data_IF_463852656055
#
_entry.id   IF_463852656055
#
_cell.length_a   1.000
_cell.length_b   1.000
_cell.length_c   1.000
_cell.angle_alpha   90.00
_cell.angle_beta   90.00
_cell.angle_gamma   90.00
#
_symmetry.space_group_name_H-M   'P 1'
#
loop_
_entity.id
_entity.type
_entity.pdbx_description
1 polymer ?
#
# COMPACT_ATOMS: atom_id res chain seq x y z
N UNK A 1 8.28 -0.59 -0.62
CA UNK A 1 9.26 0.43 0.08
C UNK A 1 8.22 1.71 -0.25
N UNK A 2 7.30 1.89 -0.70
CA UNK A 2 6.30 2.65 -0.44
C UNK A 2 5.87 3.17 0.98
N UNK A 3 5.31 2.53 1.58
CA UNK A 3 4.72 2.43 3.10
C UNK A 3 5.59 3.16 4.24
N UNK A 4 6.34 2.33 4.17
CA UNK A 4 8.11 2.60 5.16
C UNK A 4 8.54 4.33 4.60
N UNK A 5 8.44 4.53 3.76
CA UNK A 5 8.78 6.12 3.62
C UNK A 5 7.71 6.88 3.72
N UNK A 6 6.14 6.83 3.65
CA UNK A 6 4.93 7.00 3.89
C UNK A 6 5.11 7.72 5.77
N UNK A 7 5.16 6.01 6.03
CA UNK A 7 4.91 6.42 7.71
C UNK A 7 6.10 7.28 8.22
N UNK A 8 7.50 6.78 7.59
CA UNK A 8 8.33 7.61 8.45
C UNK A 8 8.47 9.13 8.18
N UNK A 9 7.88 9.61 6.65
CA UNK A 9 7.57 11.29 6.98
C UNK A 9 6.97 11.63 7.48
N UNK A 10 5.41 10.81 7.63
CA UNK A 10 4.37 11.50 8.51
C UNK A 10 4.70 11.67 9.53
N UNK A 11 5.59 10.67 10.48
CA UNK A 11 6.03 10.96 11.49
C UNK A 11 6.41 11.73 12.37
N UNK A 12 7.68 12.03 10.76
CA UNK A 12 8.36 13.20 10.97
C UNK A 12 7.89 14.78 11.18
N UNK A 13 7.20 14.84 10.04
CA UNK A 13 6.17 15.94 10.08
C UNK A 13 5.06 16.67 10.52
N UNK A 14 3.97 15.34 11.77
CA UNK A 14 3.41 15.34 12.79
C UNK A 14 4.21 15.73 13.96
N UNK A 15 5.66 15.06 14.00
CA UNK A 15 6.03 15.66 15.42
C UNK A 15 6.93 16.84 15.43
N UNK A 16 7.24 17.51 13.90
CA UNK A 16 7.58 18.75 14.06
C UNK A 16 6.14 19.78 14.60
N UNK A 17 4.81 19.32 13.74
CA UNK A 17 3.12 20.02 13.98
C UNK A 17 3.23 20.03 15.32
N UNK A 18 3.70 19.24 16.10
CA UNK A 18 3.20 18.79 17.65
C UNK A 18 3.95 19.77 18.34
N UNK A 19 5.77 19.88 18.34
CA UNK A 19 6.20 19.99 18.79
C UNK A 19 6.47 21.65 18.71
N UNK A 20 6.42 22.24 16.96
CA UNK A 20 6.16 23.64 16.88
C UNK A 20 8.11 23.61 16.76
N UNK A 21 8.35 22.53 15.93
CA UNK A 21 9.96 22.92 15.86
C UNK A 21 9.95 23.21 14.59
N UNK A 22 9.33 23.18 13.66
CA UNK A 22 9.05 23.49 12.42
C UNK A 22 7.81 24.41 11.94
N UNK A 23 7.85 25.15 10.99
CA UNK A 23 6.38 26.00 10.41
C UNK A 23 5.72 25.17 9.31
N UNK A 24 5.75 24.08 9.68
CA UNK A 24 4.60 23.43 9.10
C UNK A 24 2.95 23.57 9.26
N UNK A 25 2.22 24.03 8.67
CA UNK A 25 1.02 24.39 8.56
C UNK A 25 -0.04 23.02 8.46
N UNK A 26 -0.96 23.17 8.98
CA UNK A 26 -2.44 22.14 9.01
C UNK A 26 -2.66 21.81 7.47
N UNK A 27 -2.48 23.09 6.82
CA UNK A 27 -2.73 22.59 5.28
C UNK A 27 -1.65 21.87 4.19
N UNK A 28 -0.67 22.23 4.74
CA UNK A 28 0.70 21.52 3.81
C UNK A 28 0.43 19.99 4.51
N UNK A 29 0.49 19.83 5.84
CA UNK A 29 0.10 18.00 6.07
C UNK A 29 -1.24 17.43 5.24
N UNK A 30 -2.05 18.02 5.19
CA UNK A 30 -3.40 17.57 4.74
C UNK A 30 -3.77 17.70 3.22
N UNK A 31 -2.75 18.31 2.40
CA UNK A 31 -2.13 18.24 0.86
C UNK A 31 -1.26 17.08 0.49
N UNK A 32 -0.69 16.73 1.99
CA UNK A 32 0.00 15.69 1.57
C UNK A 32 -0.19 14.15 1.80
N UNK A 33 -1.41 13.82 3.03
CA UNK A 33 -1.70 13.33 3.74
C UNK A 33 -2.97 12.74 3.96
N UNK A 34 -4.11 13.56 3.60
CA UNK A 34 -5.33 13.56 4.01
C UNK A 34 -6.08 12.08 3.30
N UNK A 35 -5.51 11.29 2.44
CA UNK A 35 -6.21 9.95 2.16
C UNK A 35 -5.68 9.31 2.99
N UNK A 36 -4.70 9.05 4.07
CA UNK A 36 -3.95 8.37 4.62
C UNK A 36 -4.93 7.99 6.41
N UNK A 37 -5.47 6.93 6.29
CA UNK A 37 -5.59 6.88 7.81
C UNK A 37 -4.92 7.30 8.92
N UNK A 38 -3.57 7.02 8.95
CA UNK A 38 -2.54 7.02 9.56
C UNK A 38 -2.88 9.24 9.52
N UNK A 39 -2.87 9.85 8.80
CA UNK A 39 -2.83 10.92 9.57
C UNK A 39 -4.34 11.33 10.03
N UNK A 40 -5.50 10.76 9.45
CA UNK A 40 -6.61 11.26 10.22
C UNK A 40 -6.46 10.89 11.25
N UNK A 41 -5.92 9.60 11.85
CA UNK A 41 -5.40 9.21 13.08
C UNK A 41 -4.87 10.06 14.25
N UNK A 42 -3.86 11.02 13.90
CA UNK A 42 -2.92 11.92 14.19
C UNK A 42 -3.55 12.81 14.83
N UNK A 43 -4.66 13.34 13.69
CA UNK A 43 -4.75 14.47 13.88
C UNK A 43 -6.35 14.29 14.37
N UNK A 44 -7.08 13.29 14.80
CA UNK A 44 -8.29 12.55 15.27
C UNK A 44 -8.04 12.97 16.84
N UNK A 45 -9.14 13.76 17.75
CA UNK A 45 -8.87 13.24 19.29
C UNK A 45 -7.54 14.09 19.66
N UNK A 46 -6.97 14.77 19.07
CA UNK A 46 -6.09 15.80 20.07
C UNK A 46 -6.17 16.26 21.70
N UNK A 47 -7.50 16.47 22.25
CA UNK A 47 -7.85 16.62 23.22
C UNK A 47 -7.26 15.21 24.25
N UNK A 48 -7.55 14.26 23.69
CA UNK A 48 -6.75 13.10 24.39
C UNK A 48 -5.55 12.87 24.18
N UNK A 49 -4.56 13.21 22.56
CA UNK A 49 -3.70 13.09 22.53
C UNK A 49 -2.63 14.21 24.03
N UNK A 50 -3.17 15.31 24.18
CA UNK A 50 -3.04 16.34 25.05
C UNK A 50 -2.57 15.67 26.46
N UNK A 51 -3.62 14.59 26.77
CA UNK A 51 -3.62 14.23 28.07
C UNK A 51 -2.49 13.36 27.99
N UNK A 52 -1.79 12.66 27.52
CA UNK A 52 -0.18 12.07 27.26
C UNK A 52 1.04 12.18 26.56
N UNK A 53 1.60 12.05 27.26
CA UNK A 53 3.25 11.86 26.41
C UNK A 53 2.93 11.26 24.87
N UNK A 54 2.44 12.14 24.24
CA UNK A 54 2.09 12.32 22.78
C UNK A 54 3.46 11.74 22.34
N UNK A 55 4.30 12.20 22.46
CA UNK A 55 5.88 12.09 22.20
C UNK A 55 6.39 10.45 22.85
N UNK A 56 6.60 10.25 23.91
CA UNK A 56 6.45 8.88 23.93
C UNK A 56 5.36 7.88 23.46
N UNK A 57 4.38 7.92 23.71
CA UNK A 57 3.41 7.36 22.62
C UNK A 57 3.78 6.78 20.65
N UNK A 58 4.17 8.20 20.57
CA UNK A 58 4.51 8.03 18.88
C UNK A 58 5.81 7.43 18.93
N UNK A 59 6.64 7.47 19.52
CA UNK A 59 7.94 6.59 19.93
C UNK A 59 8.14 5.19 19.86
N UNK A 60 6.93 4.59 21.02
CA UNK A 60 6.39 3.35 21.09
C UNK A 60 5.91 2.66 19.75
N UNK A 61 4.82 3.77 19.16
CA UNK A 61 3.97 3.13 18.33
C UNK A 61 4.51 3.24 16.97
N UNK A 62 5.73 3.84 16.47
CA UNK A 62 6.52 3.67 15.37
C UNK A 62 7.68 2.76 15.37
N UNK A 63 8.23 2.15 16.79
CA UNK A 63 9.78 1.19 17.02
C UNK A 63 8.47 -0.30 16.46
N UNK A 64 7.24 -0.34 17.36
CA UNK A 64 6.11 -1.39 16.85
C UNK A 64 6.09 -1.31 15.05
N UNK A 65 6.13 -0.25 14.36
CA UNK A 65 5.57 -0.39 12.91
C UNK A 65 6.91 -1.06 12.63
N UNK A 66 8.14 0.00 13.21
CA UNK A 66 9.42 -1.23 12.32
C UNK A 66 9.79 -2.01 12.33
N UNK A 67 8.96 -2.98 13.42
CA UNK A 67 9.49 -4.20 13.60
C UNK A 67 8.50 -5.09 12.81
N UNK A 68 8.12 -5.00 12.07
CA UNK A 68 7.04 -5.43 11.40
C UNK A 68 7.07 -5.34 9.52
N UNK A 69 7.13 -3.88 9.72
CA UNK A 69 7.47 -3.26 8.25
C UNK A 69 8.16 -4.19 7.23
N UNK A 70 7.64 -4.47 6.01
CA UNK A 70 8.85 -5.41 5.02
C UNK A 70 9.12 -6.44 4.96
N UNK A 71 8.44 -6.92 6.13
CA UNK A 71 8.86 -9.03 6.27
C UNK A 71 8.38 -10.02 5.54
N UNK A 72 7.41 -9.54 5.11
CA UNK A 72 6.32 -10.23 4.80
C UNK A 72 5.51 -11.48 5.52
N UNK A 73 4.76 -10.69 6.41
CA UNK A 73 4.60 -11.36 7.96
C UNK A 73 3.70 -12.51 7.83
N UNK A 74 4.28 -14.13 8.47
CA UNK A 74 3.75 -15.46 8.90
C UNK A 74 2.96 -15.50 10.04
N UNK A 75 2.26 -16.09 10.03
CA UNK A 75 0.86 -16.15 10.86
C UNK A 75 1.72 -16.38 12.27
N UNK A 76 2.42 -16.99 12.24
CA UNK A 76 3.36 -16.72 13.46
C UNK A 76 3.66 -15.06 13.54
N UNK A 77 3.69 -14.42 13.52
CA UNK A 77 4.08 -12.99 13.34
C UNK A 77 3.41 -12.04 13.05
N UNK A 78 1.95 -12.73 12.72
CA UNK A 78 0.63 -11.98 13.20
C UNK A 78 -0.15 -11.92 14.53
N UNK A 79 0.47 -13.13 14.85
CA UNK A 79 0.02 -13.58 16.35
C UNK A 79 0.77 -12.50 17.19
N UNK A 80 2.39 -11.86 17.13
CA UNK A 80 2.98 -11.28 17.41
C UNK A 80 2.70 -9.77 18.03
N UNK A 81 2.13 -9.10 16.36
CA UNK A 81 1.72 -8.68 16.06
C UNK A 81 0.37 -7.56 17.09
N UNK A 82 -0.47 -8.92 17.29
CA UNK A 82 -2.37 -8.84 17.81
C UNK A 82 -1.62 -8.55 19.53
N UNK A 83 -0.27 -9.38 19.88
CA UNK A 83 0.31 -9.04 21.31
C UNK A 83 0.41 -8.17 21.69
N UNK A 84 1.71 -7.43 20.64
CA UNK A 84 2.27 -6.30 20.87
C UNK A 84 1.45 -4.70 20.92
N UNK A 85 -0.22 -4.97 20.30
CA UNK A 85 -1.02 -3.78 20.16
C UNK A 85 -1.90 -4.20 21.15
N UNK A 86 -1.93 -4.73 22.13
CA UNK A 86 -2.61 -5.15 23.09
C UNK A 86 -1.84 -4.18 24.34
N UNK A 87 -0.66 -5.19 24.13
CA UNK A 87 0.06 -4.43 25.18
C UNK A 87 0.81 -2.83 25.15
N UNK A 88 0.64 -2.38 23.81
CA UNK A 88 0.56 -0.70 23.64
C UNK A 88 -1.01 -0.23 24.12
N UNK A 89 -1.82 -0.43 23.73
CA UNK A 89 -3.56 0.18 24.35
C UNK A 89 -3.62 -0.42 26.08
N UNK A 90 -2.94 -0.96 26.20
CA UNK A 90 -3.14 -1.32 27.75
C UNK A 90 -1.83 -0.81 28.54
N UNK A 91 -0.72 -0.01 28.14
CA UNK A 91 0.28 1.01 28.15
C UNK A 91 -0.57 1.67 28.37
N UNK A 92 -0.71 2.57 27.79
CA UNK A 92 -1.29 4.25 27.20
C UNK A 92 -2.85 4.15 27.62
N UNK A 93 -3.95 3.03 27.76
CA UNK A 93 -4.92 3.45 28.10
C UNK A 93 -6.15 4.78 27.78
N UNK A 94 -5.54 5.15 26.18
CA UNK A 94 -5.92 5.87 25.46
C UNK A 94 -6.27 6.09 23.82
N UNK A 95 -7.47 7.02 24.03
CA UNK A 95 -8.25 6.97 22.88
C UNK A 95 -7.39 7.02 21.13
N UNK A 96 -6.74 8.21 21.69
CA UNK A 96 -5.99 8.82 20.40
C UNK A 96 -4.73 7.48 20.30
N UNK A 97 -4.13 7.00 21.69
CA UNK A 97 -3.22 5.90 20.93
C UNK A 97 -3.60 4.94 20.41
N UNK A 98 -4.58 4.23 20.75
CA UNK A 98 -5.86 3.28 20.01
C UNK A 98 -5.71 3.87 18.65
N UNK A 99 -6.17 4.94 18.12
CA UNK A 99 -6.46 5.39 16.81
C UNK A 99 -4.74 5.17 15.85
N UNK A 100 -4.21 5.67 16.82
CA UNK A 100 -2.43 5.37 15.73
C UNK A 100 -2.43 4.63 15.87
N UNK A 101 -1.87 3.52 17.18
CA UNK A 101 -1.76 1.97 16.69
C UNK A 101 -2.76 1.08 15.69
N UNK A 102 -4.14 1.15 15.59
CA UNK A 102 -4.79 0.41 14.96
C UNK A 102 -4.51 1.23 12.97
N UNK A 103 -4.33 2.78 12.86
CA UNK A 103 -3.91 2.90 11.48
C UNK A 103 -2.36 2.44 10.94
N UNK A 104 -1.71 2.16 12.52
CA UNK A 104 -0.07 1.34 11.91
C UNK A 104 -0.76 -0.04 11.40
N UNK A 105 -1.43 -0.90 12.17
CA UNK A 105 -1.78 -1.91 11.77
C UNK A 105 -2.80 -2.10 10.31
N UNK A 106 -3.40 -1.16 9.90
CA UNK A 106 -3.95 -1.49 8.68
C UNK A 106 -2.96 -1.27 7.30
N UNK A 107 -1.98 0.13 7.65
CA UNK A 107 -0.78 -0.06 6.66
C UNK A 107 -0.04 -1.31 6.77
N UNK A 108 0.37 -2.31 7.69
CA UNK A 108 1.55 -3.02 7.63
C UNK A 108 0.09 -4.23 7.26
N UNK A 109 -1.09 -4.28 7.59
CA UNK A 109 -2.53 -5.50 6.49
C UNK A 109 -1.58 -5.20 4.93
N UNK A 110 -2.14 -3.83 4.60
CA UNK A 110 -2.02 -3.58 3.22
C UNK A 110 -0.95 -3.71 2.32
N UNK A 111 0.47 -3.41 2.98
CA UNK A 111 1.55 -3.77 3.08
C UNK A 111 2.23 -5.02 2.54
N UNK A 112 1.48 -6.10 3.70
CA UNK A 112 1.56 -7.24 3.82
C UNK A 112 0.67 -8.57 2.21
N UNK A 113 -0.24 -7.51 2.55
CA UNK A 113 -1.08 -7.96 1.46
C UNK A 113 -0.68 -7.25 -0.25
N UNK A 114 -0.12 -6.33 -0.35
CA UNK A 114 0.74 -6.17 -1.83
C UNK A 114 2.04 -7.06 -2.22
N UNK A 115 2.55 -7.54 -0.70
CA UNK A 115 3.71 -8.08 -0.88
C UNK A 115 3.37 -9.62 -1.27
N UNK A 116 2.49 -10.00 -0.40
CA UNK A 116 1.79 -11.66 -0.86
C UNK A 116 1.07 -11.63 -2.43
N UNK A 117 0.61 -10.18 -2.76
CA UNK A 117 -0.06 -10.23 -4.06
C UNK A 117 0.75 -9.43 -5.09
N UNK A 118 1.96 -8.97 -4.87
CA UNK A 118 3.23 -9.29 -5.89
C UNK A 118 3.71 -10.25 -6.07
N UNK A 119 3.68 -11.42 -5.18
CA UNK A 119 4.40 -12.79 -5.90
C UNK A 119 3.60 -13.78 -6.51
N UNK A 120 2.18 -13.28 -6.33
CA UNK A 120 1.77 -13.90 -7.62
C UNK A 120 1.95 -13.71 -9.31
N UNK A 121 2.45 -12.45 -9.63
CA UNK A 121 2.45 -11.97 -10.72
C UNK A 121 3.84 -12.10 -11.75
N UNK A 122 4.65 -13.42 -11.54
CA UNK A 122 6.17 -13.58 -12.21
C UNK A 122 6.07 -14.71 -12.72
N UNK A 123 5.14 -15.37 -13.00
CA UNK A 123 5.55 -17.40 -13.09
C UNK A 123 4.19 -17.81 -14.22
N UNK A 124 3.89 -16.91 -15.01
CA UNK A 124 3.10 -17.96 -16.30
C UNK A 124 3.04 -16.35 -17.80
N UNK A 125 4.13 -17.21 -18.55
CA UNK A 125 4.19 -16.71 -19.56
C UNK A 125 5.45 -16.42 -20.76
N UNK A 126 6.40 -17.59 -20.70
CA UNK A 126 6.96 -18.04 -21.80
C UNK A 126 7.68 -19.36 -21.88
N UNK A 127 6.65 -20.39 -22.41
CA UNK A 127 7.42 -21.70 -22.08
C UNK A 127 6.67 -22.13 -23.52
N UNK A 128 7.01 -21.92 -24.83
CA UNK A 128 7.44 -22.83 -25.74
C UNK A 128 7.10 -21.91 -27.33
N UNK A 129 8.07 -21.88 -27.86
CA UNK A 129 8.24 -21.89 -28.73
C UNK A 129 10.01 -22.18 -29.25
N UNK A 130 10.32 -23.71 -29.17
CA UNK A 130 11.36 -23.99 -30.09
C UNK A 130 10.49 -25.02 -30.85
N UNK A 131 10.28 -25.53 -32.20
CA UNK A 131 10.92 -26.62 -33.16
C UNK A 131 9.81 -26.99 -33.93
N UNK A 132 10.75 -25.47 -34.89
CA UNK A 132 11.37 -27.16 -36.66
C UNK A 132 10.09 -27.48 -37.52
N UNK A 133 9.66 -27.40 -38.90
CA UNK A 133 9.12 -27.97 -39.74
C UNK A 133 8.69 -27.38 -40.55
N UNK A 134 10.17 -27.39 -41.76
CA UNK A 134 9.67 -27.09 -43.13
C UNK A 134 8.81 -28.04 -44.19
N UNK A 135 8.39 -27.65 -44.83
CA UNK A 135 8.15 -27.52 -46.23
C UNK A 135 6.93 -26.79 -47.14
N UNK A 136 7.40 -26.64 -48.16
CA UNK A 136 7.10 -26.04 -49.44
C UNK A 136 5.91 -26.28 -50.15
N UNK A 137 4.68 -25.44 -50.51
CA UNK A 137 4.06 -26.17 -51.51
C UNK A 137 3.51 -24.93 -52.63
N UNK A 138 4.63 -25.11 -53.67
CA UNK A 138 4.08 -24.08 -54.70
C UNK A 138 3.15 -25.03 -55.28
N UNK A 139 1.76 -24.07 -56.17
CA UNK A 139 1.18 -24.94 -57.43
C UNK A 139 -0.20 -24.90 -57.47
N UNK A 140 -0.13 -23.88 -58.47
CA UNK A 140 -1.46 -23.98 -59.45
C UNK A 140 -2.86 -23.77 -58.48
N UNK A 141 -3.83 -22.87 -59.42
CA UNK A 141 -4.18 -22.44 -60.73
C UNK A 141 -4.94 -20.82 -60.67
N UNK A 142 -5.22 -19.86 -61.67
CA UNK A 142 -5.46 -18.71 -61.84
C UNK A 142 -6.71 -19.61 -62.32
N UNK A 143 -7.79 -18.85 -62.00
CA UNK A 143 -8.96 -18.63 -63.45
C UNK A 143 -9.85 -16.99 -62.62
N UNK A 144 -9.55 -16.15 -63.50
CA UNK A 144 -10.38 -15.16 -63.94
C UNK A 144 -12.06 -14.97 -64.52
N UNK A 145 -12.81 -14.92 -64.55
CA UNK A 145 -13.68 -13.99 -64.87
C UNK A 145 -15.13 -13.82 -64.14
N UNK A 146 -15.14 -11.96 -64.13
CA UNK A 146 -15.52 -11.20 -64.80
C UNK A 146 -16.98 -11.19 -64.34
N UNK A 147 -17.92 -9.98 -64.26
CA UNK A 147 -19.52 -10.16 -64.31
C UNK A 147 -20.07 -8.82 -62.77
N UNK A 148 -19.67 -7.37 -63.86
CA UNK A 148 -19.97 -6.34 -63.48
C UNK A 148 -21.65 -5.89 -62.33
N UNK A 149 -21.75 -4.92 -62.13
CA UNK A 149 -22.80 -3.86 -61.62
C UNK A 149 -24.75 -4.92 -60.81
N UNK A 150 -25.09 -4.12 -60.15
CA UNK A 150 -25.74 -2.90 -60.34
C UNK A 150 -25.84 -2.06 -58.85
N UNK A 151 -25.57 -0.96 -58.41
CA UNK A 151 -26.40 0.14 -58.24
C UNK A 151 -27.48 0.45 -57.37
N UNK A 152 -27.13 1.41 -56.33
CA UNK A 152 -27.91 2.06 -55.64
C UNK A 152 -29.52 2.21 -55.56
N UNK A 153 -30.04 2.33 -53.87
CA UNK A 153 -31.26 2.84 -54.57
C UNK A 153 -32.93 2.44 -54.04
N UNK A 154 -32.84 2.79 -52.38
CA UNK A 154 -34.33 3.16 -52.32
C UNK A 154 -34.58 3.61 -50.96
#
# INVERSE_FOLDING_TARGET
MYYQTLVKNLFNDMHHFLNGVQAISLEDLKDNYQEEPLFLAFIGNLDQAAAVDYNAAMNESYAFYKKFCGKGLAEEDWDLVILEVQEFNKNWENIWCKGLILALLDILDREDRELRGEGQESGESSTQAEADGDMEQEGTELTEDDGQQEMEAA
#
